data_IF_313662625692
#
_entry.id   IF_313662625692
#
_cell.length_a   1.000
_cell.length_b   1.000
_cell.length_c   1.000
_cell.angle_alpha   90.00
_cell.angle_beta   90.00
_cell.angle_gamma   90.00
#
_symmetry.space_group_name_H-M   'P 1'
#
loop_
_entity.id
_entity.type
_entity.pdbx_description
1 polymer ?
#
# COMPACT_ATOMS: atom_id res chain seq x y z
N UNK A 1 -37.32 -3.71 -30.16
CA UNK A 1 -38.01 -2.15 -30.77
C UNK A 1 -36.42 -1.66 -30.69
N UNK A 2 -36.29 -1.21 -32.07
CA UNK A 2 -34.72 -0.69 -32.39
C UNK A 2 -34.68 0.51 -30.92
N UNK A 3 -33.34 0.98 -30.95
CA UNK A 3 -33.24 2.28 -30.09
C UNK A 3 -33.81 3.60 -31.03
N UNK A 4 -34.59 4.38 -30.73
CA UNK A 4 -35.12 5.79 -31.18
C UNK A 4 -33.67 6.37 -31.64
N UNK A 5 -32.77 6.68 -30.57
CA UNK A 5 -31.31 6.98 -31.18
C UNK A 5 -31.13 6.97 -32.58
N UNK A 6 -30.67 5.39 -32.67
CA UNK A 6 -29.76 4.75 -33.44
C UNK A 6 -30.82 5.18 -34.87
N UNK A 7 -31.83 5.33 -34.82
CA UNK A 7 -32.61 5.77 -35.82
C UNK A 7 -32.27 6.99 -36.38
N UNK A 8 -32.55 7.87 -35.30
CA UNK A 8 -32.48 9.31 -35.84
C UNK A 8 -30.79 9.45 -35.61
N UNK A 9 -29.49 8.85 -35.25
CA UNK A 9 -28.49 8.89 -35.90
C UNK A 9 -28.03 8.77 -37.16
N UNK A 10 -29.08 7.53 -37.65
CA UNK A 10 -28.73 6.93 -39.06
C UNK A 10 -29.43 8.12 -39.88
N UNK A 11 -30.51 8.31 -39.47
CA UNK A 11 -31.15 9.71 -40.27
C UNK A 11 -30.22 10.29 -40.65
N UNK A 12 -29.96 11.25 -40.00
CA UNK A 12 -28.63 12.23 -39.76
C UNK A 12 -27.48 12.40 -40.65
N UNK A 13 -27.30 11.17 -40.59
CA UNK A 13 -25.91 10.45 -41.02
C UNK A 13 -26.48 10.52 -42.86
N UNK A 14 -27.17 10.12 -43.35
CA UNK A 14 -28.01 10.02 -44.49
C UNK A 14 -28.09 11.35 -44.98
N UNK A 15 -28.44 12.69 -43.90
CA UNK A 15 -29.59 13.74 -44.42
C UNK A 15 -27.48 14.33 -44.69
N UNK A 16 -26.63 14.25 -44.14
CA UNK A 16 -25.39 14.95 -44.00
C UNK A 16 -24.53 14.23 -45.80
N UNK A 17 -24.69 13.17 -46.05
CA UNK A 17 -24.57 12.77 -47.37
C UNK A 17 -25.29 13.03 -48.89
N UNK A 18 -26.76 13.46 -48.23
CA UNK A 18 -27.48 13.72 -49.14
C UNK A 18 -27.46 15.75 -49.69
N UNK A 19 -27.06 16.28 -48.45
CA UNK A 19 -26.31 17.76 -48.52
C UNK A 19 -25.06 18.24 -48.32
N UNK A 20 -23.87 17.06 -48.20
CA UNK A 20 -22.78 17.52 -49.40
C UNK A 20 -22.90 17.65 -50.53
N UNK A 21 -22.70 19.02 -50.97
CA UNK A 21 -22.36 19.33 -52.55
C UNK A 21 -21.37 18.31 -52.64
N UNK A 22 -21.34 17.60 -54.50
CA UNK A 22 -20.36 17.01 -54.70
C UNK A 22 -19.64 18.35 -55.28
N UNK A 23 -18.12 18.37 -54.49
CA UNK A 23 -17.26 19.61 -54.82
C UNK A 23 -16.73 19.10 -55.81
N UNK A 24 -17.24 18.86 -57.33
CA UNK A 24 -16.05 18.72 -58.34
C UNK A 24 -15.07 19.74 -58.14
N UNK A 25 -13.75 18.89 -57.65
CA UNK A 25 -12.53 20.00 -57.92
C UNK A 25 -12.28 20.44 -59.35
N UNK A 26 -12.92 21.60 -59.86
CA UNK A 26 -12.16 22.43 -60.48
C UNK A 26 -10.92 23.06 -60.37
N UNK A 27 -9.83 22.39 -61.29
CA UNK A 27 -8.88 23.03 -60.90
C UNK A 27 -8.65 24.60 -62.39
N UNK A 28 -8.41 25.38 -62.02
CA UNK A 28 -8.69 27.25 -62.38
C UNK A 28 -7.12 26.60 -63.03
N UNK A 29 -6.85 26.99 -64.22
CA UNK A 29 -5.75 27.26 -64.99
C UNK A 29 -5.01 28.56 -64.49
N UNK A 30 -4.20 29.33 -64.94
CA UNK A 30 -3.00 30.47 -64.50
C UNK A 30 -3.36 31.35 -65.27
N UNK A 31 -4.87 31.50 -66.43
CA UNK A 31 -5.34 32.51 -66.76
C UNK A 31 -7.28 32.33 -66.59
N UNK A 32 -7.78 32.10 -65.51
CA UNK A 32 -9.00 31.81 -64.66
C UNK A 32 -9.86 30.94 -65.92
N UNK A 33 -9.76 30.39 -66.50
CA UNK A 33 -11.05 29.43 -66.93
C UNK A 33 -10.92 28.36 -66.68
N UNK A 34 -12.01 27.89 -66.42
CA UNK A 34 -12.14 26.78 -65.72
C UNK A 34 -12.26 25.39 -66.76
N UNK A 35 -11.39 25.06 -66.62
CA UNK A 35 -10.84 23.42 -67.31
C UNK A 35 -11.97 22.51 -66.92
N UNK A 36 -12.74 22.69 -67.55
CA UNK A 36 -13.48 20.84 -67.61
C UNK A 36 -12.53 19.79 -67.87
N UNK A 37 -11.71 19.39 -67.00
CA UNK A 37 -11.29 17.83 -67.61
C UNK A 37 -12.04 16.59 -67.77
N UNK A 38 -12.35 16.81 -69.06
CA UNK A 38 -12.93 15.56 -69.57
C UNK A 38 -12.03 14.72 -68.94
N UNK A 39 -12.19 14.14 -67.79
CA UNK A 39 -11.69 12.50 -67.71
C UNK A 39 -12.85 11.74 -68.65
N UNK A 40 -12.14 11.30 -69.83
CA UNK A 40 -12.51 10.60 -71.20
C UNK A 40 -12.20 9.20 -70.35
N UNK A 41 -13.84 8.95 -69.33
CA UNK A 41 -13.24 7.13 -68.76
C UNK A 41 -13.42 6.44 -70.09
N UNK A 42 -12.47 6.20 -70.96
CA UNK A 42 -12.07 4.92 -72.03
C UNK A 42 -12.87 3.84 -70.99
N UNK A 43 -14.61 3.70 -71.00
CA UNK A 43 -15.57 2.75 -70.40
C UNK A 43 -15.25 1.56 -71.51
N UNK A 44 -14.14 0.77 -71.18
CA UNK A 44 -14.29 -0.58 -71.53
C UNK A 44 -15.38 -1.29 -71.03
N UNK A 45 -16.54 -1.55 -71.57
CA UNK A 45 -17.73 -1.76 -71.18
C UNK A 45 -17.33 -3.58 -70.88
N UNK A 46 -17.59 -4.15 -70.17
CA UNK A 46 -17.17 -5.30 -69.43
C UNK A 46 -17.88 -6.30 -70.31
N UNK A 47 -16.88 -7.19 -71.12
CA UNK A 47 -16.70 -8.09 -72.60
C UNK A 47 -17.35 -9.31 -71.63
N UNK A 48 -18.00 -10.24 -72.03
CA UNK A 48 -18.72 -11.12 -71.75
C UNK A 48 -17.80 -11.98 -71.10
N UNK A 49 -16.80 -12.55 -71.32
CA UNK A 49 -15.42 -12.67 -70.39
C UNK A 49 -15.25 -12.76 -69.31
N UNK A 50 -15.10 -11.76 -69.00
CA UNK A 50 -15.12 -11.22 -67.75
C UNK A 50 -16.41 -11.12 -66.90
N UNK A 51 -17.67 -10.63 -67.48
CA UNK A 51 -19.19 -10.84 -66.67
C UNK A 51 -19.02 -12.25 -66.23
N UNK A 52 -19.00 -13.15 -66.87
CA UNK A 52 -18.68 -15.02 -66.90
C UNK A 52 -18.12 -15.36 -65.86
N UNK A 53 -16.55 -14.64 -65.56
CA UNK A 53 -15.54 -14.52 -64.83
C UNK A 53 -15.93 -13.98 -63.20
N UNK A 54 -16.34 -13.33 -63.16
CA UNK A 54 -17.13 -12.04 -62.25
C UNK A 54 -18.13 -13.12 -61.32
N UNK A 55 -19.40 -13.47 -62.32
CA UNK A 55 -20.59 -14.00 -61.71
C UNK A 55 -19.78 -15.85 -61.30
N UNK A 56 -18.89 -16.22 -61.90
CA UNK A 56 -18.42 -17.90 -61.28
C UNK A 56 -17.50 -17.52 -59.77
N UNK A 57 -16.44 -16.56 -59.82
CA UNK A 57 -15.79 -16.10 -58.43
C UNK A 57 -16.73 -15.67 -57.58
N UNK A 58 -18.45 -15.03 -57.75
CA UNK A 58 -18.94 -14.70 -56.53
C UNK A 58 -19.81 -15.84 -56.71
N UNK A 59 -20.08 -17.20 -57.26
CA UNK A 59 -20.88 -18.75 -57.59
C UNK A 59 -19.96 -19.24 -56.40
N UNK A 60 -18.53 -18.98 -56.62
CA UNK A 60 -17.68 -20.09 -55.81
C UNK A 60 -17.65 -19.63 -54.30
N UNK A 61 -17.90 -18.43 -54.17
CA UNK A 61 -17.99 -17.90 -52.90
C UNK A 61 -19.20 -18.30 -52.12
N UNK A 62 -20.59 -18.63 -52.89
CA UNK A 62 -21.52 -18.89 -52.45
C UNK A 62 -21.45 -20.19 -52.06
N UNK A 63 -20.75 -20.61 -52.88
CA UNK A 63 -20.67 -22.63 -52.54
C UNK A 63 -19.29 -22.81 -51.68
N UNK A 64 -18.92 -22.25 -51.43
CA UNK A 64 -17.77 -21.89 -50.63
C UNK A 64 -18.76 -22.25 -48.97
N UNK A 65 -19.74 -21.85 -49.02
CA UNK A 65 -20.70 -21.70 -47.50
C UNK A 65 -20.55 -20.39 -46.55
N UNK A 66 -21.19 -20.44 -45.52
CA UNK A 66 -21.22 -19.16 -44.96
C UNK A 66 -20.16 -18.68 -44.32
N UNK A 67 -18.63 -19.56 -43.62
CA UNK A 67 -17.88 -19.14 -43.64
C UNK A 67 -16.76 -18.53 -44.53
N UNK A 68 -17.07 -18.82 -45.84
CA UNK A 68 -16.08 -17.68 -46.88
C UNK A 68 -17.32 -16.51 -47.17
N UNK A 69 -18.32 -16.70 -47.15
CA UNK A 69 -19.13 -15.11 -47.29
C UNK A 69 -19.03 -14.28 -46.42
N UNK A 70 -18.30 -14.68 -45.09
CA UNK A 70 -18.39 -13.63 -43.95
C UNK A 70 -16.73 -13.19 -43.91
N UNK A 71 -16.19 -13.37 -44.86
CA UNK A 71 -14.66 -12.52 -45.87
C UNK A 71 -14.82 -12.13 -46.89
N UNK A 72 -16.10 -12.19 -47.31
CA UNK A 72 -15.99 -11.55 -49.01
C UNK A 72 -15.96 -10.09 -48.87
N UNK A 73 -16.17 -8.87 -47.77
CA UNK A 73 -15.81 -7.87 -47.59
C UNK A 73 -14.05 -7.31 -47.55
N UNK A 74 -13.72 -8.24 -47.29
CA UNK A 74 -11.91 -8.52 -46.90
C UNK A 74 -11.80 -8.99 -48.23
N UNK A 75 -12.40 -9.22 -49.03
CA UNK A 75 -12.11 -10.40 -50.77
C UNK A 75 -11.64 -9.26 -51.31
N UNK A 76 -10.42 -8.77 -51.81
CA UNK A 76 -10.37 -7.91 -53.32
C UNK A 76 -11.39 -8.51 -54.54
N UNK A 77 -10.95 -9.79 -54.80
CA UNK A 77 -11.40 -10.12 -56.12
C UNK A 77 -13.00 -10.27 -55.97
N UNK A 78 -13.59 -10.23 -54.60
CA UNK A 78 -15.14 -10.36 -54.66
C UNK A 78 -15.80 -8.81 -54.78
N UNK A 79 -15.12 -7.88 -54.19
CA UNK A 79 -15.20 -6.61 -54.75
C UNK A 79 -15.32 -6.20 -56.20
N UNK A 80 -14.23 -6.95 -56.79
CA UNK A 80 -13.09 -6.62 -57.83
C UNK A 80 -14.56 -7.11 -59.34
N UNK A 81 -15.29 -8.52 -59.07
CA UNK A 81 -15.97 -9.17 -59.48
C UNK A 81 -17.57 -8.28 -59.06
N UNK A 82 -17.72 -7.82 -58.38
CA UNK A 82 -19.49 -7.01 -58.13
C UNK A 82 -19.26 -6.30 -58.50
N UNK A 83 -17.95 -5.33 -58.66
CA UNK A 83 -17.86 -4.03 -59.52
C UNK A 83 -18.17 -4.06 -61.41
N UNK A 84 -17.38 -5.27 -61.82
CA UNK A 84 -17.57 -5.51 -63.29
C UNK A 84 -19.24 -5.93 -63.34
N UNK A 85 -19.95 -6.83 -62.35
CA UNK A 85 -21.29 -6.89 -62.81
C UNK A 85 -22.42 -5.48 -62.61
N UNK A 86 -21.66 -4.47 -61.78
CA UNK A 86 -22.45 -3.25 -61.52
C UNK A 86 -22.57 -2.41 -62.81
N UNK A 87 -21.52 -2.83 -63.67
CA UNK A 87 -21.38 -1.42 -65.02
C UNK A 87 -21.67 -2.39 -65.70
N UNK A 88 -22.02 -3.94 -65.66
CA UNK A 88 -22.26 -5.02 -66.97
C UNK A 88 -23.76 -3.96 -67.64
N UNK A 89 -23.57 -3.18 -69.19
CA UNK A 89 -24.70 -2.81 -69.90
C UNK A 89 -25.55 -3.69 -70.17
N UNK A 90 -25.60 -5.06 -70.40
CA UNK A 90 -26.44 -5.76 -70.65
C UNK A 90 -25.69 -7.24 -69.53
N UNK A 91 -27.07 -7.53 -68.59
CA UNK A 91 -26.97 -8.89 -68.10
C UNK A 91 -28.13 -9.77 -68.57
N UNK A 92 -27.94 -10.95 -68.92
CA UNK A 92 -28.63 -11.81 -69.33
C UNK A 92 -30.08 -11.95 -67.86
N UNK A 93 -30.81 -12.45 -68.42
CA UNK A 93 -31.90 -12.62 -67.44
C UNK A 93 -31.37 -13.74 -65.99
N UNK A 94 -31.11 -14.27 -66.26
CA UNK A 94 -30.35 -15.60 -65.51
C UNK A 94 -29.26 -14.87 -64.47
N UNK A 95 -28.19 -13.92 -65.71
CA UNK A 95 -27.17 -13.69 -64.50
C UNK A 95 -27.41 -12.34 -63.90
N UNK A 96 -28.81 -11.56 -64.37
CA UNK A 96 -29.47 -10.50 -63.49
C UNK A 96 -30.18 -10.94 -62.01
N UNK A 97 -30.74 -12.03 -62.33
CA UNK A 97 -31.27 -12.96 -61.25
C UNK A 97 -30.13 -13.62 -60.51
N UNK A 98 -28.89 -13.93 -60.28
CA UNK A 98 -28.25 -14.04 -59.94
C UNK A 98 -27.01 -13.18 -58.85
N UNK A 99 -27.01 -12.07 -59.54
CA UNK A 99 -27.10 -10.35 -58.82
C UNK A 99 -27.50 -10.32 -57.83
N UNK A 100 -28.90 -10.28 -58.24
CA UNK A 100 -29.92 -9.50 -57.05
C UNK A 100 -29.89 -10.78 -55.81
N UNK A 101 -29.78 -11.97 -56.65
CA UNK A 101 -30.11 -12.98 -55.47
C UNK A 101 -28.67 -13.00 -54.29
N UNK A 102 -27.51 -12.76 -54.76
CA UNK A 102 -26.01 -12.53 -54.18
C UNK A 102 -25.85 -10.80 -53.64
N UNK A 103 -26.87 -9.83 -53.97
CA UNK A 103 -26.30 -8.89 -53.68
C UNK A 103 -27.81 -8.97 -52.26
N UNK A 104 -28.57 -9.45 -52.41
CA UNK A 104 -29.62 -9.71 -50.90
C UNK A 104 -28.92 -10.36 -49.81
N UNK A 105 -28.55 -11.51 -50.36
CA UNK A 105 -28.06 -12.41 -49.46
C UNK A 105 -26.69 -11.31 -48.77
N UNK A 106 -25.62 -10.83 -49.49
CA UNK A 106 -24.77 -9.91 -48.99
C UNK A 106 -24.98 -9.11 -48.25
N UNK A 107 -26.13 -7.89 -48.22
CA UNK A 107 -26.27 -7.03 -47.49
C UNK A 107 -26.95 -7.59 -46.42
N UNK A 108 -27.88 -8.74 -45.91
CA UNK A 108 -28.23 -9.12 -45.30
C UNK A 108 -27.15 -10.07 -44.25
N UNK A 109 -26.08 -10.96 -44.97
CA UNK A 109 -25.19 -11.31 -44.04
C UNK A 109 -24.18 -10.07 -43.78
N UNK A 110 -24.05 -8.67 -44.12
CA UNK A 110 -22.82 -7.94 -43.58
C UNK A 110 -23.37 -7.20 -42.37
N UNK A 111 -24.94 -7.09 -42.41
CA UNK A 111 -25.81 -5.94 -41.63
C UNK A 111 -25.23 -7.45 -40.36
N UNK A 112 -25.57 -8.60 -40.59
CA UNK A 112 -25.92 -9.26 -39.36
C UNK A 112 -23.87 -9.41 -38.69
N UNK A 113 -23.53 -9.77 -39.82
CA UNK A 113 -22.07 -9.66 -39.10
C UNK A 113 -21.48 -8.72 -38.17
N UNK A 114 -21.74 -7.62 -38.77
CA UNK A 114 -21.40 -6.06 -37.87
C UNK A 114 -22.03 -6.12 -36.47
N UNK A 115 -23.07 -6.70 -36.37
CA UNK A 115 -23.92 -7.00 -35.42
C UNK A 115 -23.13 -8.00 -34.56
N UNK A 116 -22.80 -9.05 -35.07
CA UNK A 116 -22.48 -9.91 -34.18
C UNK A 116 -20.97 -9.35 -33.70
N UNK A 117 -19.99 -8.77 -34.50
CA UNK A 117 -18.54 -7.89 -34.39
C UNK A 117 -18.79 -7.03 -33.06
N UNK A 118 -19.51 -6.44 -33.29
CA UNK A 118 -19.57 -5.11 -31.72
C UNK A 118 -20.39 -5.71 -31.18
N UNK A 119 -21.26 -6.44 -30.85
CA UNK A 119 -21.48 -7.85 -29.50
C UNK A 119 -20.01 -8.19 -29.06
N UNK A 120 -18.96 -9.21 -30.13
CA UNK A 120 -17.53 -9.39 -29.33
C UNK A 120 -17.12 -8.74 -28.91
N UNK A 121 -16.63 -7.40 -29.57
CA UNK A 121 -16.25 -5.97 -29.07
C UNK A 121 -16.68 -5.97 -27.51
N UNK A 122 -18.17 -5.86 -27.47
CA UNK A 122 -18.61 -5.43 -26.40
C UNK A 122 -17.99 -6.69 -25.22
N UNK A 123 -18.30 -7.93 -25.30
CA UNK A 123 -17.95 -8.60 -24.72
C UNK A 123 -16.70 -8.71 -24.25
N UNK A 124 -15.90 -8.63 -24.89
CA UNK A 124 -14.01 -8.03 -24.60
C UNK A 124 -14.01 -7.04 -24.09
N UNK A 125 -14.81 -5.76 -23.97
CA UNK A 125 -14.75 -4.92 -23.08
C UNK A 125 -14.68 -5.46 -21.79
N UNK A 126 -15.96 -5.83 -21.56
CA UNK A 126 -16.78 -6.46 -20.23
C UNK A 126 -15.85 -7.51 -19.42
N UNK A 127 -14.97 -8.38 -20.49
CA UNK A 127 -14.22 -9.64 -19.75
C UNK A 127 -12.94 -8.84 -18.91
N UNK A 128 -12.08 -7.29 -20.08
CA UNK A 128 -11.28 -6.96 -19.57
C UNK A 128 -11.51 -5.72 -18.41
N UNK A 129 -12.65 -5.36 -18.49
CA UNK A 129 -13.12 -4.72 -17.39
C UNK A 129 -13.45 -5.29 -16.22
N UNK A 130 -13.75 -6.64 -16.25
CA UNK A 130 -13.63 -7.37 -14.84
C UNK A 130 -12.51 -8.22 -14.88
N UNK A 131 -11.57 -8.49 -15.31
CA UNK A 131 -9.75 -8.52 -15.35
C UNK A 131 -9.33 -7.30 -14.69
N UNK A 132 -9.65 -6.38 -14.79
CA UNK A 132 -8.98 -5.06 -14.27
C UNK A 132 -9.32 -5.00 -12.90
N UNK A 133 -11.03 -5.03 -12.74
CA UNK A 133 -11.27 -4.87 -11.86
C UNK A 133 -11.18 -5.66 -10.59
N UNK A 134 -10.87 -6.87 -11.05
CA UNK A 134 -10.57 -8.18 -10.03
C UNK A 134 -8.94 -8.01 -9.64
N UNK A 135 -7.77 -7.49 -10.66
CA UNK A 135 -6.54 -7.43 -10.25
C UNK A 135 -6.67 -5.77 -9.54
N UNK A 136 -7.47 -5.36 -9.36
CA UNK A 136 -7.74 -4.05 -8.54
C UNK A 136 -7.79 -4.23 -7.13
N UNK A 137 -9.03 -5.62 -6.90
CA UNK A 137 -9.83 -5.96 -5.56
C UNK A 137 -8.60 -7.34 -4.79
N UNK A 138 -7.55 -7.82 -5.83
CA UNK A 138 -6.57 -9.02 -5.55
C UNK A 138 -5.59 -7.75 -4.55
N UNK A 139 -4.83 -6.28 -5.16
CA UNK A 139 -4.32 -5.46 -4.62
C UNK A 139 -4.72 -5.31 -3.49
N UNK A 140 -6.02 -4.56 -3.43
CA UNK A 140 -6.92 -4.18 -2.14
C UNK A 140 -6.88 -5.24 -1.27
N UNK A 141 -6.85 -6.20 -1.35
CA UNK A 141 -7.14 -7.62 -0.43
C UNK A 141 -5.69 -7.39 0.27
N UNK A 142 -4.38 -7.59 -0.39
CA UNK A 142 -3.02 -7.62 -0.27
C UNK A 142 -2.76 -6.59 0.55
N UNK A 143 -3.12 -5.45 0.26
CA UNK A 143 -2.71 -3.78 1.26
C UNK A 143 -3.50 -4.25 2.12
N UNK A 144 -4.90 -4.60 2.35
CA UNK A 144 -5.48 -4.53 3.83
C UNK A 144 -4.80 -5.81 4.26
N UNK A 145 -4.20 -6.81 3.85
CA UNK A 145 -4.06 -7.85 4.87
C UNK A 145 -2.38 -7.48 5.47
N UNK A 146 -1.45 -6.79 4.76
CA UNK A 146 -0.34 -6.14 4.93
C UNK A 146 -0.49 -5.10 6.45
N UNK A 147 -1.43 -4.32 6.11
CA UNK A 147 -1.87 -3.17 7.17
C UNK A 147 -2.27 -4.08 8.52
N UNK A 148 -3.07 -5.40 8.05
CA UNK A 148 -3.81 -5.60 9.37
C UNK A 148 -2.52 -6.70 9.96
N UNK A 149 -1.61 -7.10 9.36
CA UNK A 149 -0.40 -7.41 9.78
C UNK A 149 0.30 -6.61 10.91
N UNK A 150 0.69 -5.52 9.95
CA UNK A 150 1.93 -4.48 10.80
C UNK A 150 0.86 -4.14 11.88
N UNK A 151 -0.74 -3.92 12.29
CA UNK A 151 -1.42 -3.49 13.13
C UNK A 151 -1.19 -5.04 14.00
N UNK A 152 -1.60 -5.96 13.73
CA UNK A 152 -1.26 -6.77 14.90
C UNK A 152 0.49 -6.89 15.55
N UNK A 153 1.36 -6.50 14.84
CA UNK A 153 2.27 -6.34 15.48
C UNK A 153 2.88 -5.48 16.46
N UNK A 154 1.72 -4.08 16.45
CA UNK A 154 1.68 -2.88 16.86
C UNK A 154 1.01 -3.52 18.28
N UNK A 155 0.03 -4.07 17.76
CA UNK A 155 -0.78 -4.74 19.34
C UNK A 155 -0.01 -5.53 20.25
N UNK A 156 0.78 -6.56 19.41
CA UNK A 156 1.71 -6.98 20.52
C UNK A 156 2.77 -6.60 21.28
N UNK A 157 3.39 -5.08 20.89
CA UNK A 157 4.33 -4.48 21.30
C UNK A 157 3.59 -3.95 22.40
N UNK A 158 2.98 -3.14 21.85
CA UNK A 158 1.47 -1.93 23.47
C UNK A 158 1.04 -3.28 24.42
N UNK A 159 0.77 -4.79 24.11
CA UNK A 159 1.01 -5.59 25.05
C UNK A 159 2.02 -5.80 25.79
N UNK A 160 3.26 -5.74 25.01
CA UNK A 160 4.40 -6.23 26.28
C UNK A 160 4.99 -4.73 26.43
N UNK A 161 4.62 -3.44 26.41
CA UNK A 161 5.22 -2.52 27.36
C UNK A 161 4.39 -2.30 27.92
N UNK A 162 2.65 -2.61 28.03
CA UNK A 162 1.87 -2.85 28.98
C UNK A 162 2.46 -3.86 30.38
N UNK A 163 2.84 -5.01 30.04
CA UNK A 163 3.27 -5.73 31.02
C UNK A 163 4.86 -5.19 31.15
N UNK A 164 5.96 -4.56 30.97
CA UNK A 164 7.09 -3.98 30.97
C UNK A 164 6.69 -2.50 32.34
N UNK A 165 5.13 -1.93 32.03
CA UNK A 165 4.60 -1.10 32.77
C UNK A 165 4.88 -1.26 34.71
N UNK A 166 3.20 -2.42 34.25
CA UNK A 166 2.94 -3.76 35.28
C UNK A 166 4.39 -3.42 36.34
N UNK A 167 5.59 -4.39 35.58
CA UNK A 167 6.94 -4.77 36.33
C UNK A 167 7.32 -4.03 36.95
N UNK A 168 7.20 -2.72 36.39
CA UNK A 168 8.21 -1.56 36.96
C UNK A 168 7.10 -0.34 38.44
N UNK A 169 5.99 -0.58 37.87
CA UNK A 169 5.23 -0.48 39.04
C UNK A 169 5.22 -1.07 40.31
N UNK A 170 5.40 -2.58 40.11
CA UNK A 170 5.73 -3.36 40.94
C UNK A 170 6.86 -3.17 41.62
N UNK A 171 7.96 -2.75 41.18
CA UNK A 171 9.09 -2.49 41.67
C UNK A 171 9.40 -1.33 42.29
N UNK A 172 8.74 0.00 41.64
CA UNK A 172 8.81 1.39 42.58
C UNK A 172 7.60 0.85 43.73
N UNK A 173 6.28 -0.09 44.01
CA UNK A 173 6.27 0.09 44.87
C UNK A 173 6.56 -0.81 46.54
N UNK A 174 7.37 -1.84 45.59
CA UNK A 174 8.52 -2.74 46.98
C UNK A 174 9.50 -1.69 47.53
N UNK A 175 9.98 -0.40 46.18
CA UNK A 175 10.80 0.69 47.10
C UNK A 175 9.98 1.33 47.39
N UNK A 176 8.76 1.83 47.53
CA UNK A 176 8.12 3.20 48.17
C UNK A 176 7.80 2.28 49.07
N UNK A 177 7.60 1.00 49.39
CA UNK A 177 7.73 0.13 51.11
C UNK A 177 9.09 0.17 51.95
N UNK A 178 10.34 -0.05 51.05
CA UNK A 178 11.12 -0.11 51.65
C UNK A 178 11.80 1.28 52.19
N UNK A 179 11.78 2.30 51.69
CA UNK A 179 12.21 3.98 51.56
C UNK A 179 11.20 3.93 53.71
N UNK A 180 10.01 3.81 53.99
CA UNK A 180 9.90 4.08 55.41
C UNK A 180 10.84 3.40 56.36
N UNK A 181 10.97 2.16 55.89
CA UNK A 181 12.11 0.99 56.59
C UNK A 181 13.44 1.15 56.65
N UNK A 182 14.04 2.00 56.28
CA UNK A 182 15.49 2.74 55.65
C UNK A 182 15.15 4.09 56.66
N UNK A 183 14.50 4.85 56.41
CA UNK A 183 14.14 6.11 57.44
C UNK A 183 13.76 5.82 59.00
N UNK A 184 13.20 4.90 59.04
CA UNK A 184 13.14 4.28 60.84
C UNK A 184 14.44 3.43 60.97
N UNK A 185 15.26 3.13 59.87
CA UNK A 185 16.60 2.33 60.81
C UNK A 185 17.30 3.59 60.68
N UNK A 186 17.26 4.64 60.16
CA UNK A 186 18.30 5.75 60.30
C UNK A 186 17.98 6.47 61.75
N UNK A 187 16.91 6.60 61.95
CA UNK A 187 16.52 7.63 63.06
C UNK A 187 17.01 6.89 64.17
N UNK A 188 16.29 5.06 64.08
CA UNK A 188 16.78 4.10 65.41
C UNK A 188 18.84 4.15 65.71
N UNK A 189 19.20 4.36 64.15
CA UNK A 189 20.84 4.53 64.76
C UNK A 189 21.12 6.00 64.85
N UNK A 190 20.14 6.58 64.90
CA UNK A 190 20.97 8.48 65.57
C UNK A 190 20.50 8.71 66.66
N UNK A 191 19.78 7.43 67.42
CA UNK A 191 18.88 7.46 68.81
C UNK A 191 19.83 7.03 69.41
N UNK A 192 20.57 5.60 68.64
CA UNK A 192 21.39 4.54 69.43
C UNK A 192 23.09 5.84 69.56
N UNK A 193 23.03 6.54 68.73
CA UNK A 193 24.65 7.50 68.62
C UNK A 193 24.30 8.41 69.30
N UNK A 194 23.49 8.93 69.56
CA UNK A 194 22.94 10.43 70.73
C UNK A 194 23.08 9.61 72.04
N UNK A 195 22.60 8.44 72.11
CA UNK A 195 22.69 7.81 73.53
C UNK A 195 24.06 7.33 73.90
N UNK A 196 24.88 6.97 73.06
CA UNK A 196 26.08 5.93 73.11
C UNK A 196 27.18 7.90 73.31
N UNK A 197 26.96 8.68 72.58
CA UNK A 197 27.88 10.18 73.18
C UNK A 197 27.31 10.39 74.85
N UNK A 198 25.79 10.36 75.47
CA UNK A 198 25.79 10.91 76.70
C UNK A 198 26.14 9.80 77.45
N UNK A 199 26.58 8.62 77.22
CA UNK A 199 27.14 7.23 77.97
C UNK A 199 28.25 7.95 78.24
N UNK A 200 28.98 8.40 77.33
CA UNK A 200 30.45 8.03 76.74
C UNK A 200 30.55 9.76 77.46
N UNK A 201 30.31 10.72 77.20
CA UNK A 201 30.03 12.06 77.73
C UNK A 201 30.17 11.82 79.83
N UNK A 202 29.10 10.96 80.13
CA UNK A 202 29.22 10.69 81.64
C UNK A 202 29.93 9.72 82.12
N UNK A 203 30.96 8.75 81.11
CA UNK A 203 31.88 8.01 81.40
C UNK A 203 33.40 8.84 81.67
N UNK A 204 33.43 10.14 80.76
CA UNK A 204 34.51 10.52 80.46
C UNK A 204 34.69 11.84 81.44
N UNK A 205 33.22 12.33 82.33
CA UNK A 205 32.82 13.03 83.44
C UNK A 205 33.48 12.18 84.77
N UNK A 206 33.22 11.07 85.10
CA UNK A 206 33.51 10.05 86.06
C UNK A 206 34.94 9.95 85.78
N UNK A 207 35.21 9.60 85.04
CA UNK A 207 37.15 9.44 84.47
C UNK A 207 38.11 10.55 84.85
N UNK A 208 37.28 12.30 84.80
CA UNK A 208 37.90 13.08 85.02
C UNK A 208 38.25 13.58 86.42
N UNK A 209 36.37 13.28 86.89
CA UNK A 209 36.73 13.17 88.80
C UNK A 209 37.48 12.25 89.55
N UNK A 210 37.62 11.09 89.17
CA UNK A 210 38.78 10.18 89.62
C UNK A 210 40.26 10.61 89.49
N UNK A 211 40.36 11.16 88.36
CA UNK A 211 41.85 12.05 88.34
C UNK A 211 41.97 12.95 88.90
N UNK A 212 40.77 13.82 88.80
CA UNK A 212 41.67 15.27 90.54
C UNK A 212 41.01 14.15 91.71
N UNK A 213 40.59 13.30 92.03
CA UNK A 213 40.64 12.74 93.21
C UNK A 213 42.14 11.92 93.63
N UNK A 214 42.51 11.43 92.34
CA UNK A 214 43.90 10.52 92.62
C UNK A 214 44.93 11.28 93.03
N UNK A 215 45.29 12.46 92.99
CA UNK A 215 46.61 13.12 93.86
C UNK A 215 46.41 13.28 95.39
N UNK A 216 44.97 13.41 95.85
CA UNK A 216 44.49 13.67 97.31
C UNK A 216 44.95 11.92 97.23
N UNK A 217 44.91 11.15 97.31
CA UNK A 217 44.74 9.77 97.74
C UNK A 217 46.48 9.32 97.50
N UNK A 218 47.10 9.68 96.20
CA UNK A 218 48.22 9.98 96.88
C UNK A 218 49.46 10.32 97.51
N UNK A 219 48.90 12.12 97.95
CA UNK A 219 49.47 12.17 99.32
C UNK A 219 48.63 12.09 100.47
N UNK A 220 47.48 11.47 100.87
CA UNK A 220 47.79 11.07 101.76
C UNK A 220 48.26 9.44 101.95
N UNK A 221 48.52 8.78 100.88
CA UNK A 221 49.39 7.42 100.92
C UNK A 221 50.72 7.71 101.24
N UNK A 222 51.34 8.71 100.83
CA UNK A 222 52.50 9.63 100.58
C UNK A 222 53.06 10.08 102.39
N UNK A 223 51.92 10.46 103.00
CA UNK A 223 52.09 10.80 104.57
C UNK A 223 51.85 9.68 105.07
N UNK A 224 51.06 8.71 104.72
CA UNK A 224 51.06 8.01 105.71
C UNK A 224 52.07 6.82 105.20
N UNK A 225 52.71 6.83 104.25
CA UNK A 225 54.58 6.35 104.40
C UNK A 225 55.14 6.91 104.99
N UNK A 226 55.20 8.11 105.35
CA UNK A 226 56.16 8.68 106.23
C UNK A 226 55.69 8.68 107.31
N UNK A 227 54.40 8.74 107.87
CA UNK A 227 54.21 8.07 109.11
C UNK A 227 54.81 6.69 109.86
N UNK A 228 54.67 6.46 108.98
CA UNK A 228 54.93 4.45 108.96
C UNK A 228 57.17 4.37 109.01
N UNK A 229 57.81 5.32 108.11
CA UNK A 229 59.27 5.25 108.24
C UNK A 229 59.33 6.32 108.99
N UNK A 230 58.42 6.91 110.24
CA UNK A 230 59.40 8.04 111.39
C UNK A 230 59.05 6.76 112.29
N UNK A 231 57.71 6.25 112.33
CA UNK A 231 57.48 4.96 113.42
C UNK A 231 58.79 3.81 113.48
N UNK A 232 59.17 3.69 111.89
CA UNK A 232 59.84 2.38 112.37
C UNK A 232 61.32 3.67 112.83
N UNK A 233 61.72 4.19 112.47
CA UNK A 233 62.94 4.76 112.57
C UNK A 233 63.03 5.01 114.27
N UNK A 234 62.14 5.55 114.88
CA UNK A 234 61.72 5.35 116.29
C UNK A 234 61.74 4.34 117.25
N UNK A 235 61.27 3.22 116.42
CA UNK A 235 60.91 1.92 117.08
C UNK A 235 62.39 1.17 116.63
N UNK A 236 63.36 1.95 115.96
CA UNK A 236 64.70 1.26 116.23
C UNK A 236 65.62 1.90 116.85
N UNK A 237 65.31 3.02 117.20
CA UNK A 237 66.20 3.80 117.92
C UNK A 237 66.27 3.38 119.54
N UNK A 238 64.36 3.00 119.57
CA UNK A 238 64.06 2.52 121.20
C UNK A 238 64.88 1.05 120.96
N UNK A 239 64.99 0.33 120.56
CA UNK A 239 65.81 -1.15 119.85
C UNK A 239 66.77 -0.88 120.53
N UNK A 240 67.97 -0.20 119.54
CA UNK A 240 69.35 0.14 119.87
C UNK A 240 69.37 0.44 121.23
N UNK A 241 68.71 1.34 121.67
CA UNK A 241 68.69 1.86 123.47
C UNK A 241 68.67 0.89 124.36
N UNK A 242 67.50 -0.07 124.11
CA UNK A 242 67.58 -1.39 124.91
C UNK A 242 68.66 -2.58 124.98
N UNK A 243 69.53 -2.61 124.12
CA UNK A 243 70.39 -3.69 123.38
C UNK A 243 71.85 -3.04 123.86
#
# INVERSE_FOLDING_TARGET
MIDDDLENELLAQLDMLMDTPVKSRSTIDSKGKAVAEEVDFDINLPNQEQISFAIMTLQELLDGGPSHFCKVPDQPAAFEAAQILSRAPQLSSTQQKFWVDFTTIYTHFNRKFRVLESKVAAADSVRKFVADSTAAVLKKKEEFMAAKEAHVTQIKHLQWLKEKISSLEAELSKLRNQVPLAEQSEKNLAEQRNKLCMDMETGLKSTAKIKEQLPSFIASADEAAKEIKTMREEWSSWQNNLC
#
